data_IF_596264632778
#
_entry.id   IF_596264632778
#
_cell.length_a   1.000
_cell.length_b   1.000
_cell.length_c   1.000
_cell.angle_alpha   90.00
_cell.angle_beta   90.00
_cell.angle_gamma   90.00
#
_symmetry.space_group_name_H-M   'P 1'
#
loop_
_entity.id
_entity.type
_entity.pdbx_description
1 polymer ?
#
# COMPACT_ATOMS: atom_id res chain seq x y z
N UNK A 1 -18.33 21.12 -14.40
CA UNK A 1 -18.20 19.84 -15.24
C UNK A 1 -16.94 18.72 -15.17
N UNK A 2 -16.04 19.66 -15.09
CA UNK A 2 -14.40 19.24 -14.96
C UNK A 2 -14.00 18.29 -14.01
N UNK A 3 -14.04 18.47 -13.22
CA UNK A 3 -13.50 17.67 -11.84
C UNK A 3 -13.79 16.28 -11.47
N UNK A 4 -15.45 15.88 -11.52
CA UNK A 4 -15.32 14.51 -11.45
C UNK A 4 -15.16 13.45 -12.60
N UNK A 5 -15.43 14.16 -13.76
CA UNK A 5 -14.31 13.36 -14.80
C UNK A 5 -12.83 13.05 -14.49
N UNK A 6 -12.06 14.16 -14.01
CA UNK A 6 -10.61 13.75 -14.23
C UNK A 6 -10.33 12.94 -12.71
N UNK A 7 -11.23 12.90 -11.55
CA UNK A 7 -10.81 11.74 -10.94
C UNK A 7 -11.12 10.19 -11.03
N UNK A 8 -12.17 10.26 -11.72
CA UNK A 8 -12.97 8.89 -12.36
C UNK A 8 -11.28 8.45 -13.83
N UNK A 9 -10.81 9.42 -14.07
CA UNK A 9 -9.94 8.96 -14.59
C UNK A 9 -8.78 8.45 -14.09
N UNK A 10 -8.39 8.93 -13.16
CA UNK A 10 -7.51 8.72 -12.50
C UNK A 10 -7.54 7.71 -11.56
N UNK A 11 -8.69 7.50 -10.66
CA UNK A 11 -9.37 5.95 -10.44
C UNK A 11 -8.56 4.74 -11.23
N UNK A 12 -9.26 4.97 -12.38
CA UNK A 12 -9.13 4.15 -13.43
C UNK A 12 -8.13 3.82 -13.91
N UNK A 13 -7.25 4.95 -14.44
CA UNK A 13 -5.69 4.87 -14.71
C UNK A 13 -4.42 4.05 -13.63
N UNK A 14 -4.92 4.31 -12.26
CA UNK A 14 -4.56 3.56 -11.33
C UNK A 14 -4.69 1.99 -10.52
N UNK A 15 -6.01 2.06 -11.20
CA UNK A 15 -6.13 0.78 -11.56
C UNK A 15 -6.22 -0.27 -12.39
N UNK A 16 -5.99 0.49 -13.07
CA UNK A 16 -5.79 -0.87 -14.47
C UNK A 16 -4.51 -1.36 -14.05
N UNK A 17 -3.14 -1.09 -14.20
CA UNK A 17 -2.12 -1.36 -13.76
C UNK A 17 -1.96 -2.99 -12.82
N UNK A 18 -2.93 -2.65 -11.24
CA UNK A 18 -3.13 -3.56 -10.30
C UNK A 18 -3.16 -5.00 -10.46
N UNK A 19 -4.13 -5.04 -11.42
CA UNK A 19 -4.39 -6.81 -11.36
C UNK A 19 -3.55 -7.14 -12.70
N UNK A 20 -2.23 -6.37 -13.76
CA UNK A 20 -1.21 -7.12 -14.26
C UNK A 20 -0.30 -7.31 -13.33
N UNK A 21 -0.24 -6.13 -12.09
CA UNK A 21 0.62 -6.92 -11.45
C UNK A 21 1.02 -7.60 -10.29
N UNK A 22 -0.58 -7.96 -9.94
CA UNK A 22 -0.85 -9.18 -9.18
C UNK A 22 -0.85 -10.23 -9.59
N UNK A 23 -1.19 -10.52 -11.34
CA UNK A 23 -1.40 -11.66 -12.06
C UNK A 23 0.70 -11.97 -12.68
N UNK A 24 0.68 -10.94 -12.98
CA UNK A 24 1.90 -11.39 -13.70
C UNK A 24 3.56 -11.27 -13.08
N UNK A 25 3.55 -10.00 -11.60
CA UNK A 25 4.81 -9.79 -11.30
C UNK A 25 5.69 -11.09 -10.70
N UNK A 26 5.02 -12.09 -10.48
CA UNK A 26 5.21 -13.81 -9.96
C UNK A 26 5.75 -13.97 -11.16
N UNK A 27 5.39 -14.60 -12.06
CA UNK A 27 5.92 -14.81 -13.48
C UNK A 27 7.02 -14.22 -13.89
N UNK A 28 6.94 -12.90 -14.20
CA UNK A 28 8.01 -12.08 -14.33
C UNK A 28 9.53 -11.70 -13.75
N UNK A 29 8.83 -11.84 -11.93
CA UNK A 29 9.92 -12.11 -10.94
C UNK A 29 10.79 -13.18 -11.53
N UNK A 30 9.90 -14.45 -11.50
CA UNK A 30 10.75 -16.16 -11.48
C UNK A 30 11.81 -15.70 -13.28
N UNK A 31 11.05 -15.32 -14.54
CA UNK A 31 11.67 -14.94 -15.32
C UNK A 31 12.51 -13.68 -15.37
N UNK A 32 12.86 -12.96 -14.78
CA UNK A 32 13.93 -11.80 -14.92
C UNK A 32 15.13 -12.33 -13.86
N UNK A 33 14.93 -13.28 -12.90
CA UNK A 33 15.51 -14.09 -11.98
C UNK A 33 16.49 -14.36 -12.59
N UNK A 34 15.99 -15.59 -13.45
CA UNK A 34 16.39 -16.77 -14.32
C UNK A 34 17.27 -15.98 -15.48
N UNK A 35 17.23 -15.28 -16.44
CA UNK A 35 17.69 -13.98 -17.01
C UNK A 35 19.01 -13.09 -17.19
N UNK A 36 18.92 -12.21 -16.00
CA UNK A 36 19.39 -11.29 -15.75
C UNK A 36 19.66 -10.86 -14.03
N UNK A 37 20.98 -11.24 -13.62
CA UNK A 37 21.44 -10.77 -12.09
C UNK A 37 21.20 -9.37 -11.60
N UNK A 38 21.51 -8.65 -12.39
CA UNK A 38 21.28 -7.25 -12.50
C UNK A 38 19.10 -6.78 -12.18
N UNK A 39 18.58 -7.15 -12.89
CA UNK A 39 17.22 -7.62 -12.78
C UNK A 39 16.91 -7.70 -11.73
N UNK A 40 17.46 -8.97 -11.45
CA UNK A 40 17.11 -9.97 -10.01
C UNK A 40 17.74 -9.16 -8.41
N UNK A 41 18.38 -8.12 -8.82
CA UNK A 41 19.26 -7.90 -7.39
C UNK A 41 18.50 -6.06 -7.26
N UNK A 42 17.81 -5.98 -8.50
CA UNK A 42 17.13 -4.57 -8.36
C UNK A 42 15.43 -4.69 -7.65
N UNK A 43 14.76 -6.04 -8.62
CA UNK A 43 13.44 -6.67 -7.80
C UNK A 43 13.74 -7.28 -6.31
N UNK A 44 15.07 -7.37 -6.05
CA UNK A 44 15.13 -7.95 -4.56
C UNK A 44 14.93 -7.19 -3.69
N UNK A 45 15.95 -5.69 -4.25
CA UNK A 45 15.93 -4.78 -3.55
C UNK A 45 14.54 -3.99 -3.18
N UNK A 46 13.56 -4.01 -4.41
CA UNK A 46 12.43 -3.82 -4.33
C UNK A 46 11.41 -4.48 -2.99
N UNK A 47 11.61 -6.09 -3.37
CA UNK A 47 11.24 -6.89 -2.75
C UNK A 47 11.33 -7.27 -1.07
N UNK A 48 12.90 -6.80 -0.61
CA UNK A 48 13.22 -6.34 0.75
C UNK A 48 12.24 -4.98 1.38
N UNK A 49 12.01 -3.93 0.50
CA UNK A 49 11.67 -2.75 0.80
C UNK A 49 10.20 -2.97 0.85
N UNK A 50 9.66 -4.16 0.01
CA UNK A 50 8.22 -3.57 0.10
C UNK A 50 7.81 -4.81 1.56
N UNK A 51 8.87 -5.55 1.84
CA UNK A 51 8.89 -7.11 2.76
C UNK A 51 9.13 -5.87 4.41
N UNK A 52 9.58 -5.17 4.18
CA UNK A 52 10.17 -4.33 5.49
C UNK A 52 9.07 -3.44 5.74
N UNK A 53 8.18 -2.58 4.59
CA UNK A 53 6.40 -2.11 5.03
C UNK A 53 5.36 -3.36 5.04
N UNK A 54 5.73 -4.48 4.77
CA UNK A 54 4.63 -5.15 4.86
C UNK A 54 3.89 -5.92 6.09
N UNK A 55 4.96 -5.96 7.11
CA UNK A 55 4.19 -6.20 8.67
C UNK A 55 2.63 -6.04 9.32
N UNK A 56 2.29 -4.76 8.90
CA UNK A 56 0.76 -4.93 8.90
C UNK A 56 0.20 -5.16 8.08
N UNK A 57 0.17 -5.44 6.63
CA UNK A 57 -0.19 -6.00 5.44
C UNK A 57 -0.23 -7.47 5.64
N UNK A 58 1.16 -8.32 6.51
CA UNK A 58 1.09 -9.28 6.48
C UNK A 58 0.00 -9.92 7.19
N UNK A 59 -0.22 -8.91 8.42
CA UNK A 59 -0.92 -9.40 9.89
C UNK A 59 -2.38 -9.29 8.90
N UNK A 60 -2.37 -8.40 8.44
CA UNK A 60 -4.27 -8.17 8.39
C UNK A 60 -4.60 -8.45 7.31
N UNK A 61 -3.51 -9.03 5.89
CA UNK A 61 -3.60 -9.32 4.75
C UNK A 61 -4.55 -7.96 3.89
N UNK A 62 -6.10 -8.34 3.82
CA UNK A 62 -6.85 -7.52 3.29
C UNK A 62 -7.69 -6.18 3.79
N UNK A 63 -7.50 -6.04 4.92
CA UNK A 63 -7.58 -4.57 5.77
C UNK A 63 -6.58 -4.07 5.81
N UNK A 64 -5.07 -4.49 6.51
CA UNK A 64 -3.94 -4.11 6.13
C UNK A 64 -3.70 -3.79 4.52
N UNK A 65 -3.76 -4.29 3.95
CA UNK A 65 -3.52 -3.69 2.26
C UNK A 65 -4.36 -2.57 2.39
N UNK A 66 -5.56 -2.71 2.71
CA UNK A 66 -6.53 -1.09 2.39
C UNK A 66 -5.84 -0.15 3.20
N UNK A 67 -5.49 0.00 4.23
CA UNK A 67 -5.14 0.75 5.15
C UNK A 67 -3.62 1.48 4.37
N UNK A 68 -2.91 0.16 4.05
CA UNK A 68 -1.37 1.09 3.16
C UNK A 68 -1.62 1.44 2.29
N UNK A 69 -2.92 1.42 1.38
CA UNK A 69 -3.00 2.16 -0.06
C UNK A 69 -3.67 3.55 0.38
N UNK A 70 -4.71 3.52 1.82
CA UNK A 70 -5.33 4.47 2.22
C UNK A 70 -4.33 5.74 2.70
N UNK A 71 -3.49 5.36 2.90
CA UNK A 71 -2.33 6.40 3.50
C UNK A 71 -1.50 7.41 2.33
N UNK A 72 -1.79 8.44 2.19
CA UNK A 72 -1.28 9.25 0.77
C UNK A 72 -0.25 9.14 1.05
N UNK A 73 0.73 8.47 1.49
CA UNK A 73 2.23 8.88 1.31
C UNK A 73 3.18 8.31 0.28
N UNK A 74 4.03 8.73 -0.24
CA UNK A 74 5.08 8.98 -1.41
C UNK A 74 5.18 7.27 -1.35
N UNK A 75 5.35 6.56 -2.11
CA UNK A 75 5.26 5.00 -2.03
C UNK A 75 4.18 4.28 -1.35
N UNK A 76 2.72 4.72 -0.83
CA UNK A 76 1.92 3.42 -0.64
C UNK A 76 0.72 3.76 -1.22
N UNK A 77 1.21 3.46 -2.50
CA UNK A 77 0.25 3.34 -3.55
C UNK A 77 -0.46 2.03 -4.01
N UNK A 78 -1.39 1.98 -5.05
CA UNK A 78 -2.27 0.96 -5.25
C UNK A 78 -1.07 0.13 -6.35
N UNK A 79 -0.30 0.37 -7.04
CA UNK A 79 1.03 0.05 -7.97
C UNK A 79 1.53 -0.95 -6.48
N UNK A 80 2.32 -0.26 -5.55
CA UNK A 80 3.15 -0.24 -4.19
C UNK A 80 2.53 -1.88 -3.64
N UNK A 81 0.87 -1.73 -3.29
CA UNK A 81 0.00 -2.09 -3.13
C UNK A 81 -0.23 -3.84 -3.85
N UNK A 82 -0.21 -3.34 -4.96
CA UNK A 82 -0.16 -5.12 -6.11
C UNK A 82 1.02 -6.02 -5.70
N UNK A 83 2.46 -4.99 -5.53
CA UNK A 83 3.34 -5.50 -5.18
C UNK A 83 3.38 -6.00 -4.14
N UNK A 84 3.17 -5.46 -2.77
CA UNK A 84 3.07 -6.15 -1.69
C UNK A 84 2.02 -7.11 -1.62
N UNK A 85 0.67 -7.20 -2.43
CA UNK A 85 -0.13 -8.19 -2.29
C UNK A 85 0.45 -9.72 -3.04
N UNK A 86 0.76 -9.01 -4.55
CA UNK A 86 1.84 -10.69 -4.79
C UNK A 86 3.34 -11.08 -4.25
N UNK A 87 3.62 -10.58 -3.21
CA UNK A 87 4.72 -10.88 -2.30
C UNK A 87 4.31 -11.46 -1.25
N UNK A 88 3.29 -11.30 -0.61
CA UNK A 88 1.96 -11.83 -0.16
C UNK A 88 1.67 -13.35 -0.48
N UNK A 89 1.63 -13.53 -1.48
CA UNK A 89 0.77 -14.79 -2.15
C UNK A 89 -0.56 -14.31 -1.90
N UNK A 90 -1.26 -13.17 -1.72
CA UNK A 90 -2.74 -12.72 -1.61
C UNK A 90 -3.62 -13.28 -2.72
N UNK A 91 -5.03 -13.65 -2.21
CA UNK A 91 -5.76 -14.19 -3.16
C UNK A 91 -6.32 -12.99 -4.23
N UNK A 92 -6.31 -13.06 -5.53
CA UNK A 92 -6.35 -12.11 -6.41
C UNK A 92 -7.38 -11.44 -6.42
N UNK A 93 -8.99 -11.48 -5.93
CA UNK A 93 -9.51 -10.81 -5.62
C UNK A 93 -10.15 -9.67 -3.98
N UNK A 94 -9.14 -10.76 -3.50
CA UNK A 94 -8.86 -9.72 -1.92
C UNK A 94 -8.11 -8.65 -2.46
N UNK A 95 -6.50 -8.87 -3.28
CA UNK A 95 -5.68 -7.66 -3.34
C UNK A 95 -6.36 -6.74 -4.50
N UNK A 96 -7.14 -7.07 -5.35
CA UNK A 96 -8.43 -6.27 -6.60
C UNK A 96 -8.68 -4.85 -5.60
N UNK A 97 -9.68 -6.00 -4.46
CA UNK A 97 -10.56 -5.31 -3.92
C UNK A 97 -9.79 -4.69 -2.82
N UNK A 98 -9.16 -4.71 -2.29
CA UNK A 98 -8.44 -4.11 -1.05
C UNK A 98 -7.68 -2.76 -1.90
N UNK A 99 -7.30 -2.46 -2.92
CA UNK A 99 -6.44 -1.86 -3.35
C UNK A 99 -7.38 -0.73 -4.44
N UNK A 100 -8.75 -1.60 -4.78
CA UNK A 100 -9.79 -0.56 -5.27
C UNK A 100 -10.11 0.60 -3.41
N UNK A 101 -10.83 -0.20 -2.75
CA UNK A 101 -11.57 0.42 -2.00
C UNK A 101 -10.37 1.87 -0.90
N UNK A 102 -8.92 0.96 -1.15
CA UNK A 102 -8.27 2.10 -0.57
C UNK A 102 -8.13 3.32 -1.23
N UNK A 103 -7.61 3.36 -2.65
CA UNK A 103 -7.70 4.68 -3.88
C UNK A 103 -8.81 5.19 -3.63
N UNK A 104 -10.16 4.47 -3.45
CA UNK A 104 -11.55 5.59 -3.32
C UNK A 104 -11.21 6.37 -1.96
N UNK A 105 -11.00 5.69 -0.92
CA UNK A 105 -10.42 6.28 0.86
C UNK A 105 -9.65 7.32 0.43
N UNK A 106 -8.65 7.03 -0.31
CA UNK A 106 -7.61 7.91 -0.31
C UNK A 106 -8.01 9.22 -0.89
N UNK A 107 -8.89 8.93 -2.11
CA UNK A 107 -9.42 9.92 -3.13
C UNK A 107 -10.45 10.84 -1.79
N UNK A 108 -11.39 10.18 -1.42
CA UNK A 108 -12.33 10.89 -0.35
C UNK A 108 -11.69 11.89 0.72
N UNK A 109 -10.26 10.88 1.28
CA UNK A 109 -9.98 11.79 2.56
C UNK A 109 -9.07 12.81 1.70
N UNK A 110 -8.02 12.89 0.23
CA UNK A 110 -7.81 14.07 -0.07
C UNK A 110 -9.11 14.91 -0.73
N UNK A 111 -9.76 14.28 -0.76
CA UNK A 111 -10.72 15.62 -1.56
C UNK A 111 -11.55 16.67 -0.07
N UNK A 112 -11.65 15.67 0.78
CA UNK A 112 -12.35 16.20 2.39
C UNK A 112 -11.23 17.21 3.11
N UNK A 113 -9.93 16.65 2.53
CA UNK A 113 -8.91 17.75 2.86
C UNK A 113 -8.90 19.06 2.36
N UNK A 114 -8.85 19.25 0.73
CA UNK A 114 -8.75 20.33 0.14
C UNK A 114 -10.48 21.16 -0.04
N UNK A 115 -11.75 20.63 0.31
CA UNK A 115 -12.57 21.46 0.41
C UNK A 115 -12.27 21.84 1.49
N UNK A 116 -12.01 21.37 2.86
CA UNK A 116 -11.79 21.81 3.83
C UNK A 116 -11.65 22.84 4.63
N UNK A 117 -9.97 23.25 4.01
CA UNK A 117 -9.32 24.41 3.59
C UNK A 117 -8.13 24.09 4.90
N UNK A 118 -7.43 25.00 4.41
CA UNK A 118 -6.19 25.17 5.79
C UNK A 118 -6.37 24.70 7.30
N UNK A 119 -7.28 24.62 7.89
CA UNK A 119 -7.67 24.58 9.54
C UNK A 119 -7.60 22.81 9.96
N UNK A 120 -7.76 22.25 8.15
CA UNK A 120 -7.95 20.67 8.45
C UNK A 120 -5.91 20.14 7.65
N UNK A 121 -5.40 20.78 7.64
CA UNK A 121 -3.94 20.18 7.08
C UNK A 121 -3.29 20.21 8.63
N UNK A 122 -3.35 20.61 9.14
CA UNK A 122 -2.69 21.08 10.78
C UNK A 122 -3.22 19.39 11.44
N UNK A 123 -4.55 19.52 11.57
CA UNK A 123 -5.49 17.70 11.72
C UNK A 123 -4.84 16.60 10.92
N UNK A 124 -4.75 17.05 10.41
CA UNK A 124 -4.19 15.58 8.95
C UNK A 124 -2.35 15.01 9.56
N UNK A 125 -2.12 16.15 9.84
CA UNK A 125 -0.48 16.24 10.13
C UNK A 125 -0.16 15.71 11.42
N UNK A 126 -1.49 16.02 12.19
CA UNK A 126 -1.79 15.46 13.96
C UNK A 126 -2.54 14.22 13.87
N UNK A 127 -2.81 13.93 12.76
CA UNK A 127 -3.30 12.13 12.45
C UNK A 127 -2.28 11.69 11.68
N UNK A 128 -1.75 11.55 10.55
CA UNK A 128 -0.51 11.04 10.08
C UNK A 128 0.39 11.14 11.18
N UNK A 129 0.87 11.67 12.17
CA UNK A 129 1.89 11.79 12.75
C UNK A 129 1.24 10.89 14.17
N UNK A 130 0.15 10.66 14.67
CA UNK A 130 -0.85 9.94 15.93
C UNK A 130 -1.12 8.33 14.92
N UNK A 131 -0.75 8.29 13.94
CA UNK A 131 -0.80 7.16 13.08
C UNK A 131 0.59 6.89 13.03
N UNK A 132 1.37 7.41 12.98
CA UNK A 132 2.99 7.04 12.93
C UNK A 132 3.73 6.27 14.21
N UNK A 133 3.17 6.97 15.16
CA UNK A 133 3.39 7.15 16.66
C UNK A 133 3.02 5.87 17.21
N UNK A 134 1.46 6.09 16.65
CA UNK A 134 0.84 4.24 17.61
C UNK A 134 0.68 3.37 16.63
N UNK A 135 1.07 3.58 15.27
CA UNK A 135 2.17 2.59 14.36
C UNK A 135 3.27 2.17 15.19
N UNK A 136 4.43 2.72 15.54
CA UNK A 136 5.37 2.14 15.77
C UNK A 136 5.22 1.74 17.50
N UNK A 137 4.53 2.19 18.43
CA UNK A 137 3.28 2.29 19.71
C UNK A 137 3.31 0.49 19.66
N UNK A 138 2.15 0.00 19.18
CA UNK A 138 1.75 -1.22 18.84
C UNK A 138 3.00 -2.12 17.94
N UNK A 139 3.78 -1.84 17.04
CA UNK A 139 5.21 -2.81 16.72
C UNK A 139 6.10 -2.78 18.25
N UNK A 140 6.09 -2.06 18.74
CA UNK A 140 7.40 -1.81 20.46
C UNK A 140 5.99 -2.99 21.50
N UNK A 141 5.19 -2.72 21.85
CA UNK A 141 4.45 -4.02 22.46
C UNK A 141 4.23 -5.40 22.00
N UNK A 142 4.07 -5.41 20.58
CA UNK A 142 3.95 -6.39 20.27
C UNK A 142 5.19 -7.57 20.03
N UNK A 143 6.46 -6.64 19.51
CA UNK A 143 7.46 -7.17 19.87
C UNK A 143 8.09 -7.52 21.48
N UNK A 144 7.33 -7.01 22.44
CA UNK A 144 7.69 -7.47 23.98
C UNK A 144 6.78 -8.35 24.10
N UNK A 145 5.87 -8.74 23.51
CA UNK A 145 4.85 -10.15 24.03
C UNK A 145 5.91 -11.20 23.18
N UNK A 146 6.59 -11.18 22.28
CA UNK A 146 7.18 -12.41 21.56
C UNK A 146 8.37 -12.63 22.36
N UNK A 147 9.42 -11.44 22.80
CA UNK A 147 10.26 -12.56 23.60
C UNK A 147 10.50 -12.60 24.93
N UNK A 148 8.72 -12.25 25.61
CA UNK A 148 8.59 -13.22 26.95
C UNK A 148 8.07 -14.56 27.14
N UNK A 149 8.04 -15.05 26.06
CA UNK A 149 7.44 -16.74 25.50
C UNK A 149 8.45 -17.10 24.73
N UNK A 150 10.11 -17.15 24.80
CA UNK A 150 11.27 -17.81 24.50
C UNK A 150 12.24 -17.83 25.80
#
# INVERSE_FOLDING_TARGET
>A
MTTTLAIRLCIYRNMVPVPFIILYLKRFASFLAGKNKAAARFLNILFVRAKEKAGPVEEFQWLGLMLFVVVPFPGTEAWTGAILASILDMPFWAAVSANFFGVVLAGLLVNLLVNLGLKYAIITGIILFIISTFMWSILRNLRKSLSSSS
#
